data_IF_300175118573
#
_entry.id   IF_300175118573
#
_cell.length_a   1.000
_cell.length_b   1.000
_cell.length_c   1.000
_cell.angle_alpha   90.00
_cell.angle_beta   90.00
_cell.angle_gamma   90.00
#
_symmetry.space_group_name_H-M   'P 1'
#
loop_
_entity.id
_entity.type
_entity.pdbx_description
1 polymer ?
#
# COMPACT_ATOMS: atom_id res chain seq x y z
N UNK A 1 -39.26 -41.22 21.67
CA UNK A 1 -38.10 -40.09 21.61
C UNK A 1 -38.39 -40.17 19.90
N UNK A 2 -39.33 -39.19 19.53
CA UNK A 2 -39.90 -38.86 18.62
C UNK A 2 -38.74 -37.55 17.95
N UNK A 3 -37.48 -38.06 17.25
CA UNK A 3 -36.63 -36.90 16.60
C UNK A 3 -36.98 -36.54 15.37
N UNK A 4 -37.91 -35.66 15.35
CA UNK A 4 -38.48 -34.45 14.25
C UNK A 4 -37.28 -33.74 13.52
N UNK A 5 -37.03 -34.67 12.33
CA UNK A 5 -35.57 -34.17 11.63
C UNK A 5 -36.58 -33.21 10.69
N UNK A 6 -36.60 -31.93 10.89
CA UNK A 6 -37.10 -30.69 10.29
C UNK A 6 -36.40 -30.37 9.12
N UNK A 7 -36.81 -30.11 7.67
CA UNK A 7 -36.76 -30.12 6.37
C UNK A 7 -35.27 -28.73 6.33
N UNK A 8 -34.02 -28.80 5.76
CA UNK A 8 -32.85 -27.89 6.07
C UNK A 8 -33.74 -26.58 5.33
N UNK A 9 -33.24 -25.53 6.23
CA UNK A 9 -34.05 -24.32 5.93
C UNK A 9 -33.32 -23.84 4.03
N UNK A 10 -33.90 -23.88 3.18
CA UNK A 10 -33.39 -23.33 1.71
C UNK A 10 -33.39 -21.54 2.02
N UNK A 11 -32.01 -21.56 2.10
CA UNK A 11 -31.16 -20.62 2.26
C UNK A 11 -31.29 -19.73 0.70
N UNK A 12 -31.77 -18.80 -0.07
CA UNK A 12 -31.45 -18.22 -1.29
C UNK A 12 -29.98 -17.63 -1.53
N UNK A 13 -29.60 -18.59 -2.86
CA UNK A 13 -28.19 -18.47 -3.33
C UNK A 13 -27.28 -17.44 -3.61
N UNK A 14 -28.00 -15.98 -4.06
CA UNK A 14 -27.85 -14.82 -3.22
C UNK A 14 -28.32 -13.83 -2.70
N UNK A 15 -28.24 -12.93 -1.63
CA UNK A 15 -28.59 -12.58 -0.48
C UNK A 15 -28.79 -10.48 -1.02
N UNK A 16 -27.90 -10.14 -2.22
CA UNK A 16 -27.41 -8.74 -2.47
C UNK A 16 -26.89 -9.25 -4.20
N UNK A 17 -27.36 -8.43 -4.89
CA UNK A 17 -26.26 -8.62 -5.95
C UNK A 17 -26.04 -6.79 -6.34
N UNK A 18 -25.02 -6.58 -6.97
CA UNK A 18 -24.55 -5.36 -7.14
C UNK A 18 -25.67 -4.89 -8.42
N UNK A 19 -26.74 -3.99 -7.85
CA UNK A 19 -27.00 -3.55 -9.16
C UNK A 19 -26.11 -2.46 -10.47
N UNK A 20 -25.18 -2.07 -9.69
CA UNK A 20 -24.13 -1.11 -10.53
C UNK A 20 -22.42 -1.32 -9.99
N UNK A 21 -21.68 -1.73 -11.55
CA UNK A 21 -20.75 -2.13 -11.48
C UNK A 21 -19.85 -0.70 -10.34
N UNK A 22 -18.48 -0.88 -10.01
CA UNK A 22 -17.82 0.02 -9.60
C UNK A 22 -17.39 0.39 -10.79
N UNK A 23 -17.18 1.79 -11.17
CA UNK A 23 -16.65 2.52 -12.40
C UNK A 23 -15.74 2.26 -11.74
N UNK A 24 -14.15 1.77 -11.81
CA UNK A 24 -12.85 2.25 -11.50
C UNK A 24 -12.19 2.95 -12.49
N UNK A 25 -12.72 3.00 -13.41
CA UNK A 25 -12.36 3.29 -15.17
C UNK A 25 -12.59 5.19 -15.34
N UNK A 26 -13.84 5.56 -15.44
CA UNK A 26 -14.28 6.58 -15.54
C UNK A 26 -15.22 7.47 -14.80
N UNK A 27 -15.05 7.24 -13.59
CA UNK A 27 -15.50 7.82 -12.35
C UNK A 27 -14.68 9.03 -12.38
N UNK A 28 -15.13 10.62 -12.35
CA UNK A 28 -14.28 12.13 -12.01
C UNK A 28 -13.48 11.85 -11.26
N UNK A 29 -13.79 10.97 -10.10
CA UNK A 29 -12.27 11.08 -9.23
C UNK A 29 -11.71 10.16 -9.21
N UNK A 30 -11.28 9.15 -9.99
CA UNK A 30 -10.35 7.83 -10.50
C UNK A 30 -9.97 7.75 -12.03
N UNK A 31 -9.54 9.62 -12.31
CA UNK A 31 -9.40 9.17 -14.15
C UNK A 31 -7.40 9.47 -14.19
N UNK A 32 -6.68 9.46 -12.74
CA UNK A 32 -5.70 9.34 -12.43
C UNK A 32 -5.20 8.43 -11.26
N UNK A 33 -5.07 6.62 -12.34
CA UNK A 33 -4.73 5.50 -11.94
C UNK A 33 -2.75 5.91 -11.51
N UNK A 34 -2.71 4.58 -11.39
CA UNK A 34 -1.28 4.94 -11.05
C UNK A 34 -0.50 5.81 -11.88
N UNK A 35 0.73 6.38 -11.41
CA UNK A 35 1.47 7.07 -12.02
C UNK A 35 2.76 6.77 -12.53
N UNK A 36 3.65 6.70 -13.38
CA UNK A 36 5.12 6.29 -13.52
C UNK A 36 5.88 7.37 -13.15
N UNK A 37 6.92 6.93 -12.83
CA UNK A 37 8.07 7.63 -12.02
C UNK A 37 8.12 8.82 -12.51
N UNK A 38 8.31 9.25 -14.11
CA UNK A 38 8.16 10.53 -14.53
C UNK A 38 7.54 11.48 -14.25
N UNK A 39 6.12 10.81 -14.00
CA UNK A 39 5.32 11.96 -13.61
C UNK A 39 5.11 12.53 -12.18
N UNK A 40 5.83 11.67 -11.26
CA UNK A 40 6.25 11.66 -9.99
C UNK A 40 7.13 13.27 -10.24
N UNK A 41 8.14 12.58 -10.83
CA UNK A 41 9.33 13.71 -11.04
C UNK A 41 9.19 14.92 -11.48
N UNK A 42 7.90 14.66 -12.85
CA UNK A 42 7.45 16.50 -13.01
C UNK A 42 6.95 16.82 -11.99
N UNK A 43 6.16 16.28 -11.01
CA UNK A 43 5.75 16.73 -10.24
C UNK A 43 6.71 17.46 -8.56
N UNK A 44 7.91 17.42 -9.23
CA UNK A 44 8.87 17.25 -8.23
C UNK A 44 9.18 16.46 -6.79
N UNK A 45 8.47 15.23 -7.01
CA UNK A 45 8.02 14.47 -6.09
C UNK A 45 9.78 13.42 -6.39
N UNK A 46 10.72 14.05 -6.01
CA UNK A 46 11.89 13.32 -6.13
C UNK A 46 12.40 12.62 -4.98
N UNK A 47 11.76 13.20 -3.46
CA UNK A 47 12.18 12.66 -2.41
C UNK A 47 10.85 12.19 -1.64
N UNK A 48 10.24 11.53 -1.92
CA UNK A 48 8.80 10.27 -1.08
C UNK A 48 9.23 10.13 0.16
N UNK A 49 10.26 9.69 0.37
CA UNK A 49 10.84 8.29 1.34
C UNK A 49 11.79 8.79 2.10
N UNK A 50 12.17 9.02 3.68
CA UNK A 50 13.26 8.66 4.32
C UNK A 50 13.77 7.28 4.64
N UNK A 51 12.79 6.26 4.15
CA UNK A 51 13.45 5.54 4.52
C UNK A 51 13.57 4.11 3.11
N UNK A 52 13.36 4.62 2.26
CA UNK A 52 13.26 3.67 0.96
C UNK A 52 13.55 4.78 -0.04
N UNK A 53 14.14 4.42 -1.57
CA UNK A 53 14.02 5.16 -2.49
C UNK A 53 13.08 4.30 -3.32
N UNK A 54 11.85 4.47 -3.78
CA UNK A 54 11.20 3.60 -4.45
C UNK A 54 11.44 3.44 -5.92
N UNK A 55 11.79 4.54 -6.44
CA UNK A 55 12.23 4.84 -7.61
C UNK A 55 13.34 3.76 -8.42
N UNK A 56 13.63 3.80 -7.35
CA UNK A 56 15.59 2.70 -7.65
C UNK A 56 15.69 1.21 -6.80
N UNK A 57 13.94 0.81 -6.01
CA UNK A 57 14.31 -0.13 -5.32
C UNK A 57 15.45 -0.67 -4.16
N UNK A 58 15.81 0.87 -3.35
CA UNK A 58 16.97 0.86 -2.74
C UNK A 58 16.64 0.79 -1.36
N UNK A 59 16.82 0.43 0.23
CA UNK A 59 16.18 0.56 0.96
C UNK A 59 17.39 1.27 1.94
N UNK A 60 17.32 2.58 2.46
CA UNK A 60 18.24 3.23 3.42
C UNK A 60 18.49 2.37 4.69
N UNK A 61 19.84 2.25 5.19
CA UNK A 61 20.34 1.74 5.91
C UNK A 61 20.45 2.49 7.36
N UNK A 62 19.37 3.08 8.09
CA UNK A 62 19.83 3.96 9.29
C UNK A 62 20.55 3.78 10.15
N UNK A 63 21.52 3.77 10.75
CA UNK A 63 22.64 3.76 12.17
C UNK A 63 21.39 3.69 12.94
N UNK A 64 20.87 2.68 13.54
CA UNK A 64 19.99 2.39 15.33
C UNK A 64 20.76 3.19 16.34
N UNK A 65 19.79 4.04 17.17
CA UNK A 65 20.18 5.23 17.71
C UNK A 65 21.74 4.99 18.60
N UNK A 66 22.64 4.32 18.66
CA UNK A 66 23.70 3.08 19.48
C UNK A 66 24.46 3.53 18.21
N UNK A 67 24.53 3.44 17.01
CA UNK A 67 25.62 3.49 16.00
C UNK A 67 26.01 4.80 15.63
N UNK A 68 25.46 5.84 16.15
CA UNK A 68 26.05 7.20 15.58
C UNK A 68 27.18 7.92 16.36
N UNK A 69 27.89 7.24 17.11
CA UNK A 69 28.86 7.17 18.28
C UNK A 69 30.19 6.88 17.54
N UNK A 70 30.01 6.02 16.57
CA UNK A 70 31.02 5.35 16.27
C UNK A 70 31.53 5.93 14.56
N UNK A 71 30.53 6.65 14.13
CA UNK A 71 30.42 7.23 12.79
C UNK A 71 31.51 8.44 12.59
N UNK A 72 31.26 9.22 13.74
CA UNK A 72 31.86 10.52 14.13
C UNK A 72 32.87 10.73 14.71
N UNK A 73 33.51 9.39 15.35
CA UNK A 73 34.83 9.53 15.89
C UNK A 73 36.17 8.76 14.90
N UNK A 74 35.40 8.50 13.51
CA UNK A 74 36.35 8.02 12.42
C UNK A 74 36.87 9.14 11.66
N UNK A 75 36.37 10.50 11.91
CA UNK A 75 36.43 11.96 11.19
C UNK A 75 37.31 12.98 11.39
N UNK A 76 37.94 12.20 13.02
CA UNK A 76 38.62 13.14 13.36
C UNK A 76 40.43 12.75 13.04
N UNK A 77 40.67 12.70 11.61
CA UNK A 77 42.29 13.17 11.38
C UNK A 77 42.42 13.85 10.67
N UNK A 78 42.66 15.56 10.98
CA UNK A 78 42.90 16.50 10.37
C UNK A 78 44.37 16.99 10.98
#
# INVERSE_FOLDING_TARGET
MNNILLPPINIPCTLFETISLFDDFSADDMQYGDMVEQDFLSLGLSDISAKVDPYRLIKYHFPGPGSINVAFSASSSG
#
